data_IF_479974154813
#
_entry.id   IF_479974154813
#
_cell.length_a   1.000
_cell.length_b   1.000
_cell.length_c   1.000
_cell.angle_alpha   90.00
_cell.angle_beta   90.00
_cell.angle_gamma   90.00
#
_symmetry.space_group_name_H-M   'P 1'
#
loop_
_entity.id
_entity.type
_entity.pdbx_description
1 polymer ?
#
# COMPACT_ATOMS: atom_id res chain seq x y z
N UNK A 1 -17.81 -6.51 17.60
CA UNK A 1 -17.73 -7.76 17.05
C UNK A 1 -16.14 -8.31 17.61
N UNK A 2 -15.73 -9.42 18.45
CA UNK A 2 -15.08 -9.89 18.76
C UNK A 2 -14.31 -10.61 18.05
N UNK A 3 -13.15 -10.49 17.70
CA UNK A 3 -12.41 -11.67 16.89
C UNK A 3 -11.15 -12.36 17.23
N UNK A 4 -10.95 -13.18 16.97
CA UNK A 4 -9.97 -14.76 17.40
C UNK A 4 -8.88 -15.04 16.13
N UNK A 5 -7.69 -15.12 16.83
CA UNK A 5 -6.53 -15.23 15.88
C UNK A 5 -5.84 -16.56 16.23
N UNK A 6 -5.41 -17.54 15.05
CA UNK A 6 -4.85 -18.67 15.78
C UNK A 6 -3.68 -18.43 16.28
N UNK A 7 -3.28 -18.74 17.86
CA UNK A 7 -1.93 -18.92 18.00
C UNK A 7 -1.36 -20.28 18.50
N UNK A 8 -0.43 -20.81 17.72
CA UNK A 8 0.26 -21.87 17.65
C UNK A 8 1.06 -21.95 19.12
N UNK A 9 0.43 -22.56 20.23
CA UNK A 9 0.97 -22.65 21.49
C UNK A 9 1.88 -24.07 21.54
N UNK A 10 2.82 -24.12 21.79
CA UNK A 10 4.06 -25.34 21.83
C UNK A 10 3.86 -26.10 23.50
N UNK A 11 2.23 -26.78 23.98
CA UNK A 11 2.15 -27.29 24.87
C UNK A 11 3.65 -28.04 25.17
N UNK A 12 4.41 -27.83 26.04
CA UNK A 12 5.30 -28.76 26.59
C UNK A 12 4.91 -28.89 27.75
N UNK A 13 4.30 -30.49 27.78
CA UNK A 13 3.29 -31.33 28.89
C UNK A 13 4.71 -31.61 30.02
N UNK A 14 5.61 -30.41 30.39
CA UNK A 14 6.56 -31.00 31.97
C UNK A 14 5.37 -31.07 33.36
N UNK A 15 5.19 -32.18 33.81
CA UNK A 15 4.92 -33.04 34.99
C UNK A 15 3.90 -34.32 34.80
N UNK A 16 4.87 -35.37 34.72
CA UNK A 16 4.31 -36.23 35.60
C UNK A 16 5.14 -37.53 36.46
N UNK A 17 5.12 -37.81 37.09
CA UNK A 17 6.51 -39.28 38.00
C UNK A 17 6.46 -40.03 37.49
N UNK A 18 7.81 -40.65 36.93
CA UNK A 18 8.07 -42.23 37.42
C UNK A 18 6.85 -43.34 37.22
N UNK A 19 7.16 -43.52 35.78
CA UNK A 19 7.14 -44.85 35.47
C UNK A 19 7.72 -45.45 33.75
N UNK A 20 8.48 -46.45 33.98
CA UNK A 20 9.19 -47.49 32.50
C UNK A 20 7.95 -47.25 31.80
N UNK A 21 7.54 -46.84 30.79
CA UNK A 21 7.02 -46.85 29.37
C UNK A 21 7.06 -45.98 28.20
N UNK A 22 8.00 -46.93 26.99
CA UNK A 22 8.14 -46.13 26.40
C UNK A 22 7.26 -45.95 25.07
N UNK A 23 6.64 -44.91 25.19
CA UNK A 23 5.64 -44.27 24.28
C UNK A 23 5.68 -43.02 23.24
N UNK A 24 6.05 -42.88 22.10
CA UNK A 24 6.54 -42.07 21.63
C UNK A 24 5.37 -40.99 21.81
N UNK A 25 5.83 -39.90 22.27
CA UNK A 25 4.94 -39.01 22.44
C UNK A 25 4.79 -37.74 21.06
N UNK A 26 3.76 -38.65 20.51
CA UNK A 26 3.43 -37.29 19.47
C UNK A 26 2.58 -35.72 19.47
N UNK A 27 3.69 -35.17 19.41
CA UNK A 27 3.50 -34.01 19.53
C UNK A 27 2.26 -33.28 18.83
N UNK A 28 1.37 -33.37 19.55
CA UNK A 28 -0.26 -33.20 18.85
C UNK A 28 -0.20 -31.22 19.27
N UNK A 29 0.01 -30.78 17.82
CA UNK A 29 -0.67 -29.09 17.68
C UNK A 29 -1.77 -28.77 18.50
N UNK A 30 -1.77 -28.69 19.71
CA UNK A 30 -2.80 -28.08 19.99
C UNK A 30 -3.65 -26.57 19.20
N UNK A 31 -4.09 -26.27 18.45
CA UNK A 31 -4.42 -24.88 18.05
C UNK A 31 -5.29 -24.39 18.79
N UNK A 32 -4.94 -23.45 19.58
CA UNK A 32 -6.19 -22.13 20.53
C UNK A 32 -5.97 -21.04 20.04
N UNK A 33 -7.71 -20.29 19.89
CA UNK A 33 -7.88 -19.25 19.41
C UNK A 33 -7.92 -18.31 20.54
N UNK A 34 -6.78 -17.39 20.45
CA UNK A 34 -7.18 -16.48 21.23
C UNK A 34 -7.73 -15.13 21.12
N UNK A 35 -8.22 -14.29 22.15
CA UNK A 35 -9.14 -13.18 21.71
C UNK A 35 -7.69 -12.40 21.98
N UNK A 36 -7.51 -11.22 20.45
CA UNK A 36 -6.73 -10.23 20.46
C UNK A 36 -7.06 -9.04 20.57
N UNK A 37 -8.38 -8.61 20.05
CA UNK A 37 -9.41 -7.26 19.68
C UNK A 37 -10.70 -7.41 19.62
N UNK A 38 -11.28 -6.30 19.47
CA UNK A 38 -12.60 -6.02 19.71
C UNK A 38 -12.57 -4.99 18.51
N UNK A 39 -13.86 -5.42 17.29
CA UNK A 39 -14.01 -4.35 16.23
C UNK A 39 -14.53 -3.09 16.65
N UNK A 40 -14.27 -2.30 16.39
CA UNK A 40 -15.19 -0.51 16.51
C UNK A 40 -15.89 -0.86 15.29
N UNK A 41 -16.63 0.19 15.00
CA UNK A 41 -17.68 0.33 14.20
C UNK A 41 -16.33 1.75 13.02
N UNK A 42 -16.53 1.30 11.71
CA UNK A 42 -15.84 1.81 11.16
C UNK A 42 -15.85 3.71 10.80
N UNK A 43 -15.54 4.84 11.22
CA UNK A 43 -15.76 5.67 10.88
C UNK A 43 -16.22 6.03 9.61
N UNK A 44 -17.33 6.88 9.40
CA UNK A 44 -18.26 7.66 7.94
C UNK A 44 -17.99 8.86 7.90
N UNK A 45 -17.46 9.92 8.78
CA UNK A 45 -16.73 11.33 8.88
C UNK A 45 -15.60 11.16 9.96
N UNK A 46 -14.85 11.98 9.58
CA UNK A 46 -13.45 12.30 10.33
C UNK A 46 -12.63 11.53 9.95
N UNK A 47 -11.37 12.13 10.72
CA UNK A 47 -10.14 10.50 10.92
C UNK A 47 -9.86 9.92 11.63
N UNK A 48 -9.27 8.87 11.57
CA UNK A 48 -8.49 7.98 12.74
C UNK A 48 -7.36 8.54 13.09
N UNK A 49 -6.91 8.70 14.19
CA UNK A 49 -5.86 8.80 15.19
C UNK A 49 -4.45 8.50 15.68
N UNK A 50 -3.47 8.63 15.24
CA UNK A 50 -2.04 8.08 15.51
C UNK A 50 -2.67 6.99 16.41
N UNK A 51 -2.32 5.90 16.57
CA UNK A 51 -2.30 5.09 17.29
C UNK A 51 -3.26 3.75 17.06
N UNK A 52 -4.09 4.37 16.24
CA UNK A 52 -6.02 3.34 16.27
C UNK A 52 -4.92 1.75 15.41
N UNK A 53 -4.95 0.84 15.88
CA UNK A 53 -4.95 -0.34 15.48
C UNK A 53 -6.13 -1.07 14.70
N UNK A 54 -5.89 -1.25 14.00
CA UNK A 54 -6.69 -2.16 12.38
C UNK A 54 -6.73 -3.33 11.91
N UNK A 55 -7.32 -3.74 11.12
CA UNK A 55 -7.47 -4.91 10.30
C UNK A 55 -7.59 -4.11 9.21
N UNK A 56 -6.44 -4.57 7.73
CA UNK A 56 -6.76 -4.16 6.54
C UNK A 56 -8.46 -4.88 6.10
N UNK A 57 -9.06 -4.41 5.42
CA UNK A 57 -10.25 -5.11 4.80
C UNK A 57 -10.18 -6.01 4.05
N UNK A 58 -9.18 -5.56 3.02
CA UNK A 58 -9.07 -6.62 1.86
C UNK A 58 -8.20 -7.78 1.88
N UNK A 59 -6.78 -6.60 2.64
CA UNK A 59 -5.52 -8.04 2.87
C UNK A 59 -5.21 -8.61 4.15
N UNK A 60 -6.70 -7.59 4.90
CA UNK A 60 -6.57 -8.87 6.64
C UNK A 60 -5.79 -8.51 7.27
N UNK A 61 -4.83 -7.85 6.94
CA UNK A 61 -3.67 -7.61 7.90
C UNK A 61 -3.60 -6.88 9.26
N UNK A 62 -3.14 -7.04 9.75
CA UNK A 62 -3.20 -5.84 11.57
C UNK A 62 -2.17 -4.90 10.94
N UNK A 63 -2.18 -3.68 11.35
CA UNK A 63 -1.87 -2.25 11.09
C UNK A 63 -2.22 -1.38 12.37
N UNK A 64 -1.28 -0.37 12.78
CA UNK A 64 -1.26 0.57 13.53
C UNK A 64 -1.12 1.95 12.37
N UNK A 65 -1.68 3.06 12.69
CA UNK A 65 -2.04 4.13 12.24
C UNK A 65 -0.95 5.03 12.96
N UNK A 66 -0.19 5.61 11.79
CA UNK A 66 0.77 6.86 12.01
C UNK A 66 0.04 7.76 12.39
N UNK A 67 -0.39 8.44 10.46
CA UNK A 67 -0.82 9.76 10.46
C UNK A 67 -1.60 9.74 9.40
N UNK A 68 -2.62 10.75 9.25
CA UNK A 68 -3.15 11.16 7.92
C UNK A 68 -2.53 11.73 6.56
N UNK A 69 -2.78 11.25 5.59
CA UNK A 69 -2.30 12.05 4.70
C UNK A 69 -4.35 12.39 3.25
N UNK A 70 -3.84 13.83 3.18
CA UNK A 70 -5.24 14.02 2.10
C UNK A 70 -4.47 13.80 0.62
N UNK A 71 -5.48 13.02 -0.32
CA UNK A 71 -4.89 13.07 -1.45
C UNK A 71 -6.17 13.18 -2.30
N UNK A 72 -5.64 13.66 -3.40
CA UNK A 72 -6.51 13.89 -4.63
C UNK A 72 -6.79 12.19 -5.38
N UNK A 73 -8.14 12.08 -5.52
CA UNK A 73 -8.49 10.68 -5.66
C UNK A 73 -9.49 10.54 -7.25
N UNK A 74 -8.69 10.61 -8.59
CA UNK A 74 -9.23 10.65 -9.77
C UNK A 74 -9.57 9.22 -10.56
N UNK A 75 -10.83 9.31 -9.41
CA UNK A 75 -11.45 8.03 -9.75
C UNK A 75 -12.47 8.30 -11.40
N UNK A 76 -11.93 7.67 -12.68
CA UNK A 76 -12.53 7.46 -13.59
C UNK A 76 -13.96 6.21 -13.65
N UNK A 77 -14.29 5.74 -12.46
CA UNK A 77 -15.59 5.13 -12.61
C UNK A 77 -17.16 6.07 -11.96
N UNK A 78 -16.67 7.02 -11.63
CA UNK A 78 -17.59 8.16 -10.74
C UNK A 78 -18.19 9.25 -12.28
N UNK A 79 -19.16 8.95 -12.71
CA UNK A 79 -19.84 9.58 -14.30
C UNK A 79 -19.90 11.26 -13.62
N UNK A 80 -18.86 11.90 -14.59
CA UNK A 80 -18.69 13.79 -14.43
C UNK A 80 -20.37 13.84 -14.91
N UNK A 81 -21.20 14.59 -13.62
CA UNK A 81 -22.25 15.21 -13.46
C UNK A 81 -22.21 16.05 -14.30
N UNK A 82 -21.96 16.72 -15.50
CA UNK A 82 -21.78 17.76 -16.83
C UNK A 82 -22.04 17.26 -18.12
N UNK A 83 -22.16 16.14 -18.58
CA UNK A 83 -22.24 16.26 -20.09
C UNK A 83 -23.48 15.49 -20.18
N UNK A 84 -24.31 16.32 -20.70
CA UNK A 84 -25.41 16.41 -21.93
C UNK A 84 -25.12 16.39 -23.22
N UNK A 85 -25.41 15.23 -23.63
CA UNK A 85 -25.26 14.63 -25.35
C UNK A 85 -24.74 15.89 -26.24
N UNK A 86 -23.81 15.12 -26.97
CA UNK A 86 -23.04 15.65 -27.86
C UNK A 86 -21.39 15.95 -27.25
N UNK A 87 -20.77 14.35 -27.66
CA UNK A 87 -19.35 14.66 -28.33
C UNK A 87 -18.43 13.44 -28.32
N UNK A 88 -18.90 12.13 -29.21
CA UNK A 88 -18.21 11.17 -29.31
C UNK A 88 -16.64 11.62 -30.12
N UNK A 89 -16.03 12.16 -29.30
CA UNK A 89 -14.54 11.85 -29.80
C UNK A 89 -13.88 11.97 -28.48
N UNK A 90 -12.81 10.39 -29.11
CA UNK A 90 -11.90 9.99 -28.17
C UNK A 90 -10.96 11.04 -26.96
N UNK A 91 -11.57 12.16 -26.84
CA UNK A 91 -10.41 12.93 -26.29
C UNK A 91 -10.56 12.67 -24.79
N UNK A 92 -9.68 12.62 -24.67
CA UNK A 92 -9.40 12.44 -22.85
C UNK A 92 -10.37 13.25 -22.17
N UNK A 93 -11.44 12.41 -21.22
CA UNK A 93 -12.48 12.85 -20.04
C UNK A 93 -11.31 13.53 -19.45
N UNK A 94 -11.63 14.60 -18.61
CA UNK A 94 -10.90 14.98 -17.77
C UNK A 94 -12.00 14.56 -16.28
N UNK A 95 -10.88 14.18 -15.71
CA UNK A 95 -11.67 13.62 -14.31
C UNK A 95 -11.47 14.63 -13.44
N UNK A 96 -12.84 14.74 -12.92
CA UNK A 96 -12.72 15.86 -11.42
C UNK A 96 -11.80 14.96 -10.22
N UNK A 97 -11.10 15.04 -9.52
CA UNK A 97 -10.20 14.56 -8.51
C UNK A 97 -11.11 15.07 -7.22
N UNK A 98 -11.29 14.25 -6.20
CA UNK A 98 -11.61 14.78 -5.37
C UNK A 98 -11.05 14.41 -4.31
N UNK A 99 -11.13 15.06 -2.87
CA UNK A 99 -9.83 14.80 -1.59
C UNK A 99 -10.43 13.93 -0.83
N UNK A 100 -9.54 12.72 -0.92
CA UNK A 100 -9.60 11.46 0.32
C UNK A 100 -8.50 11.69 0.98
N UNK A 101 -9.20 10.69 2.18
CA UNK A 101 -8.30 10.53 3.60
C UNK A 101 -7.79 8.91 3.42
N UNK A 102 -6.25 9.04 3.17
CA UNK A 102 -5.68 7.57 3.57
C UNK A 102 -4.74 8.18 4.57
N UNK A 103 -4.29 6.56 4.99
CA UNK A 103 -3.20 6.44 6.16
C UNK A 103 -1.67 6.24 5.94
N UNK A 104 -0.84 6.72 6.40
CA UNK A 104 0.60 5.95 6.89
C UNK A 104 0.38 5.16 7.70
N UNK A 105 0.46 3.86 7.06
CA UNK A 105 0.73 2.10 8.78
C UNK A 105 1.95 1.97 9.11
N UNK A 106 2.14 1.28 9.81
CA UNK A 106 2.92 0.20 10.11
C UNK A 106 1.94 -1.21 9.78
N UNK A 107 2.48 -2.42 9.41
CA UNK A 107 2.16 -3.48 9.28
C UNK A 107 2.52 -4.72 10.23
N UNK A 108 1.87 -5.19 11.04
CA UNK A 108 2.60 -6.49 11.41
C UNK A 108 3.12 -7.63 11.15
N UNK A 109 4.29 -7.83 11.27
CA UNK A 109 5.47 -8.37 10.78
C UNK A 109 5.42 -9.94 11.05
N UNK A 110 4.09 -10.31 11.32
CA UNK A 110 3.74 -11.96 11.84
C UNK A 110 2.58 -11.97 10.81
N UNK A 111 1.95 -11.17 10.09
CA UNK A 111 1.23 -11.02 8.91
C UNK A 111 1.74 -10.95 7.50
N UNK A 112 2.85 -10.54 7.36
CA UNK A 112 3.53 -10.10 6.08
C UNK A 112 3.70 -11.22 5.38
N UNK A 113 3.93 -12.52 5.87
CA UNK A 113 4.00 -13.74 4.76
C UNK A 113 2.43 -14.21 4.16
N UNK A 114 1.91 -13.69 4.84
CA UNK A 114 0.34 -13.88 4.29
C UNK A 114 0.19 -12.93 3.27
N UNK A 115 0.32 -11.88 3.49
CA UNK A 115 -0.51 -10.89 2.48
C UNK A 115 0.16 -10.75 0.98
N UNK A 116 -0.90 -11.11 0.15
CA UNK A 116 -0.72 -10.89 -1.12
C UNK A 116 -0.29 -9.94 -2.03
N UNK A 117 0.21 -8.98 -1.02
CA UNK A 117 1.23 -7.99 -1.52
C UNK A 117 2.36 -7.92 -1.41
N UNK A 118 2.99 -7.81 -2.24
CA UNK A 118 4.74 -7.21 -2.56
C UNK A 118 4.60 -6.07 -1.18
N UNK A 119 4.79 -6.56 -0.15
CA UNK A 119 4.93 -5.79 0.93
C UNK A 119 6.68 -5.33 0.63
N UNK A 120 7.14 -5.00 0.00
CA UNK A 120 8.30 -4.60 -0.55
C UNK A 120 8.48 -3.00 0.06
N UNK A 121 9.32 -2.47 1.14
CA UNK A 121 9.69 -1.31 1.48
C UNK A 121 9.05 -0.01 1.32
N UNK A 122 8.65 1.00 2.20
CA UNK A 122 8.47 1.95 1.06
C UNK A 122 9.62 2.57 0.89
N UNK A 123 10.24 2.67 -0.51
CA UNK A 123 11.30 2.99 -0.98
C UNK A 123 12.10 4.79 -1.22
N UNK A 124 12.69 5.25 -0.73
CA UNK A 124 13.26 7.01 -1.29
C UNK A 124 14.76 7.04 -1.81
N UNK A 125 15.54 7.94 -1.97
CA UNK A 125 16.72 7.75 -2.38
C UNK A 125 16.98 8.79 -1.75
N UNK A 126 18.48 7.74 -0.97
CA UNK A 126 19.19 8.54 0.33
C UNK A 126 19.94 9.83 0.19
N UNK A 127 20.31 10.34 0.83
CA UNK A 127 20.77 11.91 0.73
C UNK A 127 22.52 12.03 0.71
N UNK A 128 22.79 10.65 0.42
CA UNK A 128 24.53 10.50 0.46
C UNK A 128 24.70 10.60 -1.18
N UNK A 129 25.85 11.76 -1.34
CA UNK A 129 26.21 11.89 -3.30
C UNK A 129 26.61 10.39 -3.73
N UNK A 130 27.39 9.66 -2.94
CA UNK A 130 27.80 8.36 -2.80
C UNK A 130 27.30 7.00 -3.44
N UNK A 131 26.33 6.88 -2.53
CA UNK A 131 25.99 5.76 -2.79
C UNK A 131 24.49 5.26 -3.13
N UNK A 132 23.95 4.56 -4.19
CA UNK A 132 22.98 4.24 -4.71
C UNK A 132 21.58 3.59 -4.33
N UNK A 133 21.73 3.96 -2.87
CA UNK A 133 21.32 3.17 -1.96
C UNK A 133 19.78 3.60 -2.45
N UNK A 134 19.01 2.79 -2.52
CA UNK A 134 17.54 2.49 -2.52
C UNK A 134 17.05 2.29 -0.42
N UNK A 135 16.55 3.23 -0.02
CA UNK A 135 16.44 3.15 1.29
C UNK A 135 15.26 2.49 1.61
N UNK A 136 15.16 1.18 2.06
CA UNK A 136 13.30 0.70 2.22
C UNK A 136 13.19 0.39 3.58
N UNK A 137 11.88 1.30 4.20
CA UNK A 137 11.03 1.00 5.28
C UNK A 137 10.30 -0.30 5.27
N UNK A 138 10.31 -1.60 5.52
CA UNK A 138 9.94 -2.48 5.54
C UNK A 138 8.66 -2.09 6.55
N UNK A 139 7.80 -2.81 6.06
CA UNK A 139 6.22 -3.62 6.80
C UNK A 139 5.91 -1.33 7.00
N UNK A 140 6.02 -0.68 6.07
CA UNK A 140 5.16 0.96 6.03
C UNK A 140 4.30 0.51 5.09
N UNK A 141 3.09 1.18 4.94
CA UNK A 141 2.08 1.31 3.49
C UNK A 141 1.71 2.22 4.11
N UNK A 142 0.98 2.50 2.92
CA UNK A 142 -0.34 3.32 2.77
C UNK A 142 -1.66 3.00 2.51
N UNK A 143 -2.74 2.99 3.40
CA UNK A 143 -4.20 2.79 3.20
C UNK A 143 -5.21 3.73 3.33
N UNK A 144 -6.12 3.21 2.17
CA UNK A 144 -7.42 4.21 2.12
C UNK A 144 -8.20 4.06 3.48
N UNK A 145 -9.09 5.52 3.62
CA UNK A 145 -10.28 5.10 5.20
C UNK A 145 -10.77 4.21 4.88
N UNK A 146 -11.33 3.95 3.77
CA UNK A 146 -12.24 2.38 3.94
C UNK A 146 -11.82 1.63 3.83
N UNK A 147 -10.56 1.19 4.02
CA UNK A 147 -9.59 -0.09 4.16
C UNK A 147 -9.49 -0.44 5.91
N UNK A 148 -9.48 0.90 6.38
CA UNK A 148 -9.66 0.57 7.96
C UNK A 148 -10.92 -0.20 8.55
N UNK A 149 -10.57 -1.44 9.17
CA UNK A 149 -11.36 -2.18 10.23
C UNK A 149 -10.73 -1.65 11.15
N UNK A 150 -11.58 -0.65 12.42
CA UNK A 150 -10.87 0.03 13.43
C UNK A 150 -10.81 -1.06 14.74
N UNK A 151 -10.14 -1.44 15.68
CA UNK A 151 -10.15 -2.57 16.72
C UNK A 151 -9.92 -1.74 18.12
N UNK A 152 -10.11 -2.44 18.55
CA UNK A 152 -9.24 -1.69 20.04
C UNK A 152 -8.66 -3.24 20.69
N UNK A 153 -7.75 -3.13 21.79
CA UNK A 153 -6.86 -4.22 22.32
C UNK A 153 -6.53 -3.73 23.98
N UNK A 154 -6.74 -5.11 25.05
CA UNK A 154 -5.82 -4.82 26.25
C UNK A 154 -4.36 -5.04 26.05
N UNK A 155 -3.67 -5.58 24.79
CA UNK A 155 -2.31 -5.74 24.61
C UNK A 155 -1.37 -4.89 24.31
N UNK A 156 -0.47 -4.77 25.72
CA UNK A 156 0.62 -3.48 25.64
C UNK A 156 1.24 -3.65 24.16
N UNK A 157 1.64 -4.49 24.01
CA UNK A 157 2.73 -5.02 22.54
C UNK A 157 1.62 -5.72 21.30
N UNK A 158 0.63 -5.03 20.64
CA UNK A 158 -0.50 -5.69 20.13
C UNK A 158 0.43 -5.68 18.44
N UNK A 159 1.18 -4.84 18.11
CA UNK A 159 2.16 -5.20 17.05
C UNK A 159 3.19 -5.85 17.21
N UNK A 160 4.04 -6.42 16.00
CA UNK A 160 5.38 -6.81 15.93
C UNK A 160 5.50 -6.24 14.84
N UNK A 161 6.88 -5.06 14.87
CA UNK A 161 7.55 -4.34 14.11
C UNK A 161 8.48 -3.27 14.61
N UNK A 162 9.85 -3.42 14.20
CA UNK A 162 11.02 -2.38 14.74
C UNK A 162 10.29 -1.12 14.80
N UNK A 163 9.95 -0.57 14.60
CA UNK A 163 9.01 0.84 14.77
C UNK A 163 8.76 0.75 15.23
N UNK A 164 7.54 0.50 16.18
CA UNK A 164 6.24 0.51 16.82
C UNK A 164 6.49 1.04 18.49
N UNK A 165 7.62 0.42 19.62
CA UNK A 165 7.83 1.05 20.24
C UNK A 165 8.78 2.34 19.70
N UNK A 166 9.35 2.75 18.64
CA UNK A 166 10.29 4.04 18.33
C UNK A 166 9.16 4.82 17.83
N UNK A 167 8.22 4.51 17.75
CA UNK A 167 7.28 5.80 17.55
C UNK A 167 5.65 6.02 18.10
N UNK A 168 5.76 4.89 18.71
CA UNK A 168 4.12 5.09 19.58
C UNK A 168 4.69 4.46 20.74
N UNK A 169 3.98 5.28 21.86
CA UNK A 169 4.00 5.02 23.47
C UNK A 169 2.84 4.65 23.77
N UNK A 170 2.43 3.41 24.33
CA UNK A 170 1.43 2.89 25.39
C UNK A 170 0.81 4.60 26.72
N UNK A 171 -0.16 4.74 26.48
CA UNK A 171 -0.91 5.76 27.44
C UNK A 171 -2.19 5.16 28.03
N UNK A 172 -2.24 5.12 29.10
CA UNK A 172 -3.64 4.54 29.96
C UNK A 172 -4.95 5.66 29.46
N UNK A 173 -4.62 6.56 29.49
CA UNK A 173 -5.93 7.94 29.67
C UNK A 173 -6.06 8.36 28.29
N UNK A 174 -5.71 7.40 26.99
CA UNK A 174 -5.47 7.75 25.50
C UNK A 174 -6.93 6.74 25.44
N UNK A 175 -7.39 7.39 24.22
CA UNK A 175 -8.29 6.33 22.80
C UNK A 175 -7.88 7.02 21.43
N UNK A 176 -6.85 6.32 20.69
CA UNK A 176 -6.36 4.94 20.90
C UNK A 176 -5.36 5.22 21.95
N UNK A 177 -5.08 4.07 22.61
CA UNK A 177 -3.99 4.19 23.78
C UNK A 177 -2.35 4.30 23.44
N UNK A 178 -2.44 4.50 22.19
CA UNK A 178 -1.06 4.76 21.94
C UNK A 178 -0.71 6.40 21.21
N UNK A 179 0.44 7.12 22.04
CA UNK A 179 0.47 8.49 21.61
C UNK A 179 1.96 8.25 20.99
N UNK A 180 1.93 9.77 19.97
CA UNK A 180 2.84 9.72 18.90
C UNK A 180 4.57 10.43 19.88
N UNK A 181 5.34 9.36 19.76
CA UNK A 181 6.10 9.31 20.30
C UNK A 181 7.39 11.07 19.39
N UNK A 182 8.20 11.31 20.24
CA UNK A 182 8.96 12.73 19.33
C UNK A 182 9.60 12.29 17.92
N UNK A 183 10.16 11.29 17.93
CA UNK A 183 10.78 9.99 17.26
C UNK A 183 9.96 10.01 15.93
N UNK A 184 8.82 9.59 15.99
CA UNK A 184 7.33 10.06 14.77
C UNK A 184 7.67 10.97 13.51
N UNK A 185 7.51 12.49 15.29
CA UNK A 185 7.13 13.97 14.58
C UNK A 185 8.55 13.72 13.32
N UNK A 186 9.59 13.84 14.33
CA UNK A 186 11.07 13.73 13.80
C UNK A 186 11.24 13.29 11.98
N UNK A 187 10.50 11.61 12.27
CA UNK A 187 10.50 11.09 11.48
C UNK A 187 9.83 11.67 10.05
N UNK A 188 8.74 11.64 10.34
CA UNK A 188 7.54 12.58 9.26
C UNK A 188 8.12 13.58 9.09
N UNK A 189 8.36 15.27 9.94
CA UNK A 189 8.76 15.91 9.10
C UNK A 189 10.20 15.77 8.45
N UNK A 190 11.21 14.99 8.22
CA UNK A 190 12.19 14.85 7.76
C UNK A 190 11.72 14.13 6.22
N UNK A 191 10.97 13.42 6.09
CA UNK A 191 10.20 12.47 5.47
C UNK A 191 9.36 12.43 4.41
N UNK A 192 8.71 13.60 4.74
CA UNK A 192 7.39 14.53 4.31
C UNK A 192 7.39 14.57 2.96
N UNK A 193 8.76 15.45 2.36
CA UNK A 193 8.69 15.41 1.01
C UNK A 193 8.34 13.51 0.20
N UNK A 194 9.38 12.74 0.34
CA UNK A 194 9.41 12.14 -0.03
C UNK A 194 8.34 10.68 0.24
N UNK A 195 7.36 11.14 1.07
CA UNK A 195 6.05 10.34 1.44
C UNK A 195 5.02 10.68 1.19
N UNK A 196 4.82 12.44 0.56
CA UNK A 196 3.75 12.44 0.88
C UNK A 196 3.17 11.58 -0.75
N UNK A 197 1.52 11.63 -0.47
CA UNK A 197 0.68 10.73 -1.10
C UNK A 197 -0.39 11.54 -1.67
N UNK A 198 0.22 12.60 -2.99
CA UNK A 198 -0.51 13.64 -3.45
C UNK A 198 -1.75 12.95 -4.06
N UNK A 199 -1.43 12.53 -5.17
CA UNK A 199 -2.54 11.51 -6.43
C UNK A 199 -2.56 10.00 -5.97
N UNK A 200 -3.93 9.66 -6.21
CA UNK A 200 -4.56 8.44 -6.36
C UNK A 200 -5.37 8.25 -7.97
N UNK A 201 -4.85 7.34 -8.55
CA UNK A 201 -5.98 6.91 -9.61
C UNK A 201 -6.51 5.64 -9.65
N UNK A 202 -8.05 5.76 -10.21
CA UNK A 202 -8.52 4.56 -10.18
C UNK A 202 -9.35 4.20 -11.36
N UNK A 203 -9.40 3.39 -12.02
CA UNK A 203 -10.18 2.58 -12.83
C UNK A 203 -10.64 1.43 -12.91
N UNK A 204 -12.09 0.81 -13.29
CA UNK A 204 -12.34 -0.52 -13.14
C UNK A 204 -12.66 -0.90 -14.80
N UNK A 205 -12.34 -2.10 -15.21
CA UNK A 205 -12.31 -2.38 -16.67
C UNK A 205 -12.95 -4.22 -16.15
N UNK A 206 -14.14 -4.32 -17.00
CA UNK A 206 -14.30 -6.06 -16.60
C UNK A 206 -14.64 -6.37 -15.32
N UNK A 207 -14.90 -5.64 -14.22
CA UNK A 207 -14.76 -6.11 -12.92
C UNK A 207 -13.28 -5.77 -12.39
N UNK A 208 -12.15 -5.49 -12.75
CA UNK A 208 -11.21 -5.48 -12.43
C UNK A 208 -10.81 -4.36 -12.05
N UNK A 209 -10.97 -3.78 -10.86
CA UNK A 209 -10.31 -2.04 -10.57
C UNK A 209 -8.87 -1.86 -10.63
N UNK A 210 -8.49 -1.22 -10.77
CA UNK A 210 -6.91 -0.49 -11.06
C UNK A 210 -6.66 0.46 -10.03
N UNK A 211 -5.84 0.39 -8.74
CA UNK A 211 -5.95 1.66 -8.44
C UNK A 211 -4.55 1.94 -8.50
N UNK A 212 -3.78 3.34 -8.89
CA UNK A 212 -2.44 3.43 -8.81
C UNK A 212 -2.28 5.02 -8.06
N UNK A 213 -0.88 4.85 -7.38
CA UNK A 213 0.15 5.81 -6.22
C UNK A 213 0.75 5.81 -6.58
N UNK A 214 1.60 7.09 -7.76
CA UNK A 214 2.91 7.26 -7.58
C UNK A 214 3.34 8.17 -6.45
N UNK A 215 4.75 8.16 -6.32
CA UNK A 215 5.29 8.64 -5.08
C UNK A 215 6.96 8.95 -5.77
N UNK A 216 7.01 10.65 -5.82
CA UNK A 216 8.07 11.14 -5.86
C UNK A 216 9.45 10.46 -4.90
N UNK A 217 11.13 9.92 -5.39
CA UNK A 217 11.89 9.21 -4.85
C UNK A 217 12.96 10.03 -4.54
N UNK A 218 13.07 11.43 -5.52
CA UNK A 218 14.14 12.21 -5.93
C UNK A 218 14.73 12.14 -6.85
N UNK A 219 15.86 13.01 -7.33
CA UNK A 219 16.65 12.73 -8.43
C UNK A 219 18.35 12.97 -8.32
N UNK A 220 19.00 12.59 -9.13
CA UNK A 220 20.62 12.57 -9.18
C UNK A 220 20.85 13.18 -10.17
N UNK A 221 21.66 13.90 -10.03
CA UNK A 221 22.32 14.47 -11.03
C UNK A 221 23.29 14.02 -11.47
N UNK A 222 23.91 13.98 -13.13
CA UNK A 222 25.66 13.61 -13.24
C UNK A 222 25.76 14.82 -14.23
N UNK A 223 27.43 14.77 -14.42
CA UNK A 223 27.78 16.43 -15.07
C UNK A 223 27.12 16.41 -16.58
N UNK A 224 26.62 16.12 -16.94
CA UNK A 224 25.49 15.77 -18.70
C UNK A 224 23.88 15.57 -18.68
N UNK A 225 23.55 14.82 -17.18
CA UNK A 225 22.12 14.99 -16.93
C UNK A 225 21.54 14.61 -16.00
N UNK A 226 20.60 14.87 -15.28
CA UNK A 226 19.70 14.40 -14.45
C UNK A 226 18.62 12.97 -14.29
N UNK A 227 19.00 11.92 -13.75
CA UNK A 227 17.81 11.03 -13.78
C UNK A 227 16.85 11.37 -12.32
N UNK A 228 15.19 11.21 -12.51
CA UNK A 228 14.49 11.31 -11.66
C UNK A 228 13.89 9.99 -11.37
N UNK A 229 13.55 9.81 -10.23
CA UNK A 229 12.90 8.38 -9.74
C UNK A 229 11.83 8.14 -8.98
N UNK A 230 10.99 7.41 -9.45
CA UNK A 230 8.83 7.27 -8.88
C UNK A 230 9.19 5.60 -7.94
N UNK A 231 8.22 5.88 -7.31
CA UNK A 231 7.91 4.08 -6.95
C UNK A 231 6.24 4.32 -7.42
N UNK A 232 6.03 3.32 -7.64
CA UNK A 232 4.32 3.58 -7.50
C UNK A 232 3.84 2.29 -7.19
N UNK A 233 2.53 2.52 -6.77
CA UNK A 233 1.92 1.00 -5.95
C UNK A 233 0.64 1.08 -6.78
N UNK A 234 0.47 -0.31 -7.24
CA UNK A 234 -0.46 -0.86 -8.17
C UNK A 234 -1.38 -1.92 -7.24
N UNK A 235 -2.34 -1.70 -6.78
CA UNK A 235 -3.50 -2.26 -6.09
C UNK A 235 -4.66 -3.19 -7.72
N UNK A 236 -4.74 -4.05 -8.01
CA UNK A 236 -5.56 -4.84 -8.34
C UNK A 236 -6.83 -5.84 -7.54
N UNK A 237 -7.84 -5.30 -7.94
CA UNK A 237 -9.01 -5.60 -7.40
C UNK A 237 -10.50 -6.48 -8.40
N UNK A 238 -10.44 -7.90 -8.00
CA UNK A 238 -11.51 -8.53 -8.96
C UNK A 238 -12.72 -8.33 -7.82
N UNK A 239 -13.63 -7.18 -8.14
CA UNK A 239 -14.75 -7.04 -8.12
C UNK A 239 -16.38 -7.94 -8.84
N UNK A 240 -15.91 -8.84 -9.67
CA UNK A 240 -16.48 -9.75 -10.17
C UNK A 240 -16.62 -11.25 -9.38
N UNK A 241 -17.53 -11.91 -9.95
CA UNK A 241 -17.59 -13.50 -9.45
C UNK A 241 -16.43 -14.51 -9.87
N UNK A 242 -16.28 -14.09 -11.31
CA UNK A 242 -15.12 -15.45 -11.96
C UNK A 242 -14.01 -15.27 -11.41
N UNK A 243 -12.99 -16.00 -11.47
CA UNK A 243 -11.74 -15.69 -11.33
C UNK A 243 -10.70 -15.33 -12.61
N UNK A 244 -9.80 -14.29 -12.46
CA UNK A 244 -8.78 -13.56 -13.34
C UNK A 244 -7.67 -13.80 -12.74
N UNK A 245 -6.77 -14.04 -14.31
CA UNK A 245 -5.27 -14.36 -13.51
C UNK A 245 -4.37 -13.21 -14.73
N UNK A 246 -3.34 -12.52 -14.04
CA UNK A 246 -2.51 -11.36 -14.79
C UNK A 246 -1.53 -12.44 -15.54
N UNK A 247 -1.82 -12.16 -16.66
CA UNK A 247 -0.48 -12.58 -17.87
C UNK A 247 0.30 -11.72 -18.24
N UNK A 248 -0.32 -10.54 -18.74
CA UNK A 248 0.65 -9.53 -18.86
C UNK A 248 1.07 -8.23 -18.79
N UNK A 249 1.86 -7.52 -18.70
CA UNK A 249 1.84 -5.74 -18.35
C UNK A 249 2.13 -5.31 -19.74
N UNK A 250 1.46 -3.85 -20.04
CA UNK A 250 1.98 -3.42 -21.22
C UNK A 250 1.80 -1.94 -20.96
N UNK A 251 3.18 -0.97 -20.83
CA UNK A 251 3.44 -0.04 -20.02
C UNK A 251 3.91 1.30 -21.72
N UNK A 252 3.15 2.05 -21.43
CA UNK A 252 3.15 3.36 -21.96
C UNK A 252 3.92 4.43 -21.07
N UNK A 253 5.14 4.93 -21.74
CA UNK A 253 5.62 5.82 -20.37
C UNK A 253 6.24 6.89 -21.29
N UNK A 254 5.67 8.29 -20.98
CA UNK A 254 6.05 9.50 -21.64
C UNK A 254 6.61 10.59 -21.34
N UNK A 255 7.77 10.89 -21.21
CA UNK A 255 8.57 12.05 -20.58
C UNK A 255 8.06 13.62 -21.88
N UNK A 256 8.17 13.82 -20.21
CA UNK A 256 8.29 15.71 -20.68
C UNK A 256 9.71 16.42 -21.64
N UNK A 257 10.24 15.29 -22.01
CA UNK A 257 11.57 15.37 -22.98
C UNK A 257 10.88 15.26 -24.59
N UNK A 258 9.41 14.28 -24.39
CA UNK A 258 8.81 13.87 -25.94
C UNK A 258 9.18 12.42 -26.38
N UNK A 259 10.23 11.62 -25.04
CA UNK A 259 10.49 10.40 -25.21
C UNK A 259 9.21 9.41 -24.59
N UNK A 260 9.09 8.55 -26.07
CA UNK A 260 7.79 7.98 -25.62
C UNK A 260 8.40 6.21 -25.27
N UNK A 261 8.57 5.66 -24.18
CA UNK A 261 9.21 3.94 -24.06
C UNK A 261 7.89 3.42 -23.86
N UNK A 262 8.13 1.89 -24.61
CA UNK A 262 7.30 0.99 -23.85
C UNK A 262 7.25 -0.13 -24.20
N UNK A 263 6.46 -0.87 -22.34
CA UNK A 263 7.74 -2.00 -21.88
C UNK A 263 6.43 -2.75 -21.95
N UNK A 264 6.73 -4.01 -22.04
CA UNK A 264 5.75 -5.15 -22.23
C UNK A 264 6.41 -6.61 -21.64
N UNK A 265 5.74 -7.29 -20.63
CA UNK A 265 6.06 -8.22 -20.48
C UNK A 265 5.49 -9.46 -19.54
N UNK A 266 5.82 -10.73 -19.34
CA UNK A 266 4.91 -11.49 -18.73
C UNK A 266 4.42 -11.03 -17.04
N UNK A 267 3.35 -11.07 -16.73
CA UNK A 267 2.91 -10.90 -14.94
C UNK A 267 3.72 -9.12 -14.54
N UNK A 268 3.87 -9.48 -13.78
CA UNK A 268 4.62 -7.79 -12.69
C UNK A 268 4.79 -8.90 -11.63
N UNK A 269 5.95 -8.13 -11.41
CA UNK A 269 7.26 -7.88 -10.36
C UNK A 269 7.39 -10.20 -10.41
N UNK A 270 7.57 -10.73 -11.26
CA UNK A 270 7.60 -12.09 -11.68
C UNK A 270 6.78 -12.69 -11.18
N UNK A 271 5.47 -12.12 -10.78
CA UNK A 271 3.70 -12.64 -10.59
C UNK A 271 3.00 -13.05 -11.38
N UNK A 272 1.94 -13.72 -11.75
CA UNK A 272 0.74 -14.04 -12.48
C UNK A 272 -0.48 -13.95 -11.26
N UNK A 273 -0.64 -12.71 -10.50
CA UNK A 273 -1.23 -13.45 -9.53
C UNK A 273 -2.99 -13.23 -10.22
N UNK A 274 -3.35 -14.69 -9.76
CA UNK A 274 -4.80 -15.06 -9.67
C UNK A 274 -5.56 -14.16 -8.42
N UNK A 275 -6.64 -13.75 -9.07
CA UNK A 275 -7.72 -12.88 -8.28
C UNK A 275 -9.19 -13.53 -8.80
N UNK A 276 -9.30 -14.27 -7.24
CA UNK A 276 -10.74 -14.75 -6.99
C UNK A 276 -11.71 -14.40 -5.98
N UNK A 277 -12.38 -14.75 -5.90
CA UNK A 277 -13.51 -14.72 -4.57
C UNK A 277 -12.90 -14.06 -3.28
N UNK A 278 -11.90 -15.32 -2.93
CA UNK A 278 -10.90 -15.83 -1.57
C UNK A 278 -10.09 -14.92 -1.23
N UNK A 279 -9.23 -14.78 -2.62
CA UNK A 279 -8.44 -13.43 -2.95
C UNK A 279 -8.80 -12.36 -3.91
N UNK A 280 -9.41 -11.20 -3.62
CA UNK A 280 -10.01 -10.58 -4.66
C UNK A 280 -8.88 -9.55 -5.11
N UNK A 281 -7.72 -9.44 -4.47
CA UNK A 281 -7.07 -8.44 -4.67
C UNK A 281 -5.27 -9.02 -4.45
N UNK A 282 -4.77 -7.99 -4.56
CA UNK A 282 -3.09 -8.05 -5.33
C UNK A 282 -2.68 -7.05 -5.18
N UNK A 283 -1.55 -6.65 -4.42
CA UNK A 283 -1.13 -5.36 -4.82
C UNK A 283 0.48 -5.18 -4.95
N UNK A 284 1.23 -4.36 -5.84
CA UNK A 284 2.73 -4.53 -5.87
C UNK A 284 3.06 -2.84 -5.81
N UNK A 285 4.45 -2.77 -5.59
CA UNK A 285 5.22 -1.53 -6.09
C UNK A 285 6.42 -1.97 -6.92
N UNK A 286 6.53 -0.86 -7.72
CA UNK A 286 7.45 -1.26 -8.79
C UNK A 286 8.09 0.67 -8.87
N UNK A 287 9.15 0.34 -9.40
CA UNK A 287 10.13 1.69 -9.54
C UNK A 287 9.89 2.19 -11.64
N UNK A 288 10.23 3.67 -11.83
CA UNK A 288 10.40 3.97 -12.79
C UNK A 288 11.04 5.17 -13.06
N UNK A 289 12.44 5.52 -14.26
CA UNK A 289 13.34 6.55 -14.06
C UNK A 289 12.82 7.25 -15.51
N UNK A 290 13.14 8.39 -15.28
CA UNK A 290 12.92 9.60 -16.53
C UNK A 290 14.60 9.87 -16.46
N UNK A 291 14.66 10.41 -17.54
CA UNK A 291 15.90 11.83 -17.96
C UNK A 291 14.86 13.24 -17.85
N UNK A 292 13.89 13.39 -17.05
CA UNK A 292 13.11 14.23 -17.33
C UNK A 292 12.05 14.70 -15.87
N UNK A 293 11.65 15.82 -15.41
CA UNK A 293 11.40 16.20 -14.00
C UNK A 293 9.95 15.80 -14.28
N UNK A 294 9.51 15.52 -15.22
CA UNK A 294 8.12 15.00 -15.32
C UNK A 294 7.66 13.98 -16.81
N UNK A 295 6.88 13.44 -16.21
CA UNK A 295 5.94 12.49 -17.74
C UNK A 295 4.52 12.03 -17.02
N UNK A 296 4.39 11.14 -17.60
CA UNK A 296 2.86 10.36 -17.57
C UNK A 296 2.82 8.89 -18.34
N UNK A 297 2.49 8.17 -17.10
CA UNK A 297 2.53 6.77 -17.46
C UNK A 297 0.78 6.29 -17.81
N UNK A 298 0.97 4.86 -18.58
CA UNK A 298 -0.44 4.43 -18.71
C UNK A 298 -0.23 3.01 -19.10
N UNK A 299 -1.43 2.26 -19.35
CA UNK A 299 -0.98 0.92 -19.67
C UNK A 299 -2.31 0.09 -19.56
N UNK A 300 -2.12 -1.39 -19.69
CA UNK A 300 -3.22 -2.82 -19.63
C UNK A 300 -1.91 -3.62 -18.84
N UNK A 301 -3.33 -4.59 -18.18
CA UNK A 301 -2.71 -5.68 -17.96
C UNK A 301 -3.58 -6.32 -19.13
N UNK A 302 -3.28 -7.64 -19.19
CA UNK A 302 -3.87 -8.71 -19.94
C UNK A 302 -4.35 -9.69 -19.10
N UNK A 303 -5.54 -9.72 -18.90
CA UNK A 303 -5.63 -11.12 -18.03
C UNK A 303 -6.73 -11.78 -18.45
N UNK A 304 -6.95 -13.31 -18.16
CA UNK A 304 -7.19 -14.28 -18.41
C UNK A 304 -8.01 -14.64 -17.23
N UNK A 305 -9.33 -14.88 -18.12
CA UNK A 305 -10.58 -15.32 -16.78
C UNK A 305 -10.14 -17.28 -17.00
N UNK A 306 -11.14 -17.59 -15.87
CA UNK A 306 -10.83 -18.94 -15.69
C UNK A 306 -11.72 -20.00 -17.10
N UNK A 307 -12.69 -19.09 -17.86
CA UNK A 307 -13.13 -19.54 -18.86
C UNK A 307 -12.84 -19.57 -20.24
N UNK A 308 -10.82 -19.04 -20.14
CA UNK A 308 -10.01 -18.98 -21.28
C UNK A 308 -10.18 -17.71 -22.22
N UNK A 309 -11.30 -16.75 -21.89
CA UNK A 309 -11.37 -15.25 -22.59
C UNK A 309 -10.54 -14.39 -21.71
N UNK A 310 -9.73 -13.93 -22.74
CA UNK A 310 -8.54 -12.61 -22.67
C UNK A 310 -9.08 -11.42 -22.73
N UNK A 311 -9.22 -10.41 -21.85
CA UNK A 311 -9.29 -8.95 -21.98
C UNK A 311 -8.08 -8.30 -21.81
N UNK A 312 -8.33 -6.76 -21.70
CA UNK A 312 -7.06 -5.68 -21.50
C UNK A 312 -7.95 -4.74 -20.25
N UNK A 313 -7.51 -5.13 -19.15
CA UNK A 313 -7.72 -3.94 -17.73
C UNK A 313 -6.92 -2.93 -18.09
N UNK A 314 -7.15 -1.63 -18.39
CA UNK A 314 -6.76 -0.31 -18.06
C UNK A 314 -6.19 0.06 -17.10
N UNK A 315 -5.07 0.04 -17.27
CA UNK A 315 -4.04 1.03 -15.66
C UNK A 315 -4.14 3.22 -16.34
N UNK A 316 -5.05 3.67 -15.45
CA UNK A 316 -5.71 5.01 -15.59
C UNK A 316 -4.09 5.75 -15.94
N UNK A 317 -4.19 6.86 -16.72
CA UNK A 317 -3.17 7.55 -16.93
C UNK A 317 -2.83 8.31 -15.68
N UNK A 318 -1.48 8.16 -15.16
CA UNK A 318 -0.90 9.13 -13.95
C UNK A 318 0.02 10.21 -13.92
N UNK A 319 -0.01 10.89 -13.59
CA UNK A 319 1.61 12.11 -13.72
C UNK A 319 2.57 11.22 -13.18
N UNK A 320 3.75 11.61 -13.16
CA UNK A 320 5.51 11.49 -12.87
C UNK A 320 5.74 12.71 -12.88
N UNK A 321 5.78 13.65 -11.46
CA UNK A 321 5.81 14.96 -11.11
C UNK A 321 6.75 15.22 -10.33
N UNK A 322 7.83 15.50 -10.04
CA UNK A 322 9.01 15.86 -9.42
C UNK A 322 8.71 17.28 -8.73
N UNK A 323 8.91 17.01 -7.27
CA UNK A 323 9.03 18.41 -6.53
C UNK A 323 9.88 19.30 -6.65
N UNK A 324 9.46 20.63 -6.82
CA UNK A 324 10.72 21.83 -7.46
C UNK A 324 11.22 21.44 -6.42
N UNK A 325 12.72 22.23 -5.66
CA UNK A 325 13.03 22.69 -4.75
C UNK A 325 12.88 24.10 -4.59
N UNK A 326 12.28 24.10 -4.41
CA UNK A 326 11.58 25.55 -4.34
C UNK A 326 11.12 25.95 -2.52
N UNK A 327 12.33 25.16 -1.74
CA UNK A 327 13.04 25.96 -0.50
C UNK A 327 14.36 25.78 -0.34
N UNK A 328 14.58 27.00 -1.21
CA UNK A 328 15.67 27.80 -1.08
C UNK A 328 15.86 29.13 -0.85
N UNK A 329 15.21 29.31 0.87
CA UNK A 329 15.48 30.54 1.56
C UNK A 329 16.75 31.08 1.44
N UNK A 330 17.74 31.15 0.68
CA UNK A 330 18.84 31.75 0.80
C UNK A 330 18.70 32.89 -0.48
N UNK A 331 17.50 34.38 -0.09
CA UNK A 331 17.39 35.51 -0.79
C UNK A 331 17.27 36.20 0.05
N UNK A 332 18.12 36.81 1.30
CA UNK A 332 18.35 37.52 2.22
C UNK A 332 20.06 37.82 3.02
N UNK A 333 20.24 38.97 2.40
CA UNK A 333 21.72 39.48 2.67
C UNK A 333 22.79 39.31 2.46
#
# INVERSE_FOLDING_TARGET
MRFLIKRLTFSCASNCSRSLFHHNAMNSRCVQLSEVGRLNTPKCQGKYDTGQLFLHRVFGYRGVILFPWLARVYDRDVPNKRESIEDASNVSKEVKGSTHTFYQVLIDSRDCPHIRAQTEAVTFLGNQESSRSLYAIPGLDYVAHEDILPYTTTEKQPLQHELFDKFLVYTNDKDPPFAAQETLRAWQKKNHPWLELSDVHKETTENVRITVIPFYMGCRDSQTSSVYWWRYCIRLENLGDMTVQLRERHWRIFSLSGTLETVRGRGVVGQEPILSKSLPAFQYSSHVSLQAPSGHMWGTFRMEREDGYTFDCRIPPFSLESKNDEANPSGFI
#
